data_IF_500173716911
#
_entry.id   IF_500173716911
#
_cell.length_a   1.000
_cell.length_b   1.000
_cell.length_c   1.000
_cell.angle_alpha   90.00
_cell.angle_beta   90.00
_cell.angle_gamma   90.00
#
_symmetry.space_group_name_H-M   'P 1'
#
loop_
_entity.id
_entity.type
_entity.pdbx_description
1 polymer ?
#
# COMPACT_ATOMS: atom_id res chain seq x y z
N UNK A 1 14.41 -50.05 83.42
CA UNK A 1 15.77 -50.34 83.27
C UNK A 1 16.22 -50.71 81.81
N UNK A 2 15.49 -50.94 81.04
CA UNK A 2 16.01 -50.48 79.30
C UNK A 2 16.07 -49.26 78.95
N UNK A 3 14.84 -48.38 79.28
CA UNK A 3 14.63 -47.03 79.01
C UNK A 3 15.97 -46.16 79.88
N UNK A 4 16.33 -45.99 80.89
CA UNK A 4 17.55 -45.14 81.53
C UNK A 4 18.77 -45.61 80.18
N UNK A 5 19.18 -47.57 80.46
CA UNK A 5 20.39 -47.80 79.56
C UNK A 5 20.45 -46.93 78.25
N UNK A 6 18.84 -46.98 77.39
CA UNK A 6 18.78 -46.17 76.04
C UNK A 6 19.45 -45.42 76.12
N UNK A 7 18.86 -44.29 77.52
CA UNK A 7 19.67 -42.87 77.32
C UNK A 7 20.85 -42.56 77.35
N UNK A 8 21.84 -43.34 77.78
CA UNK A 8 23.05 -43.44 78.08
C UNK A 8 24.16 -43.53 76.62
N UNK A 9 25.43 -42.33 76.57
CA UNK A 9 26.19 -42.92 75.14
C UNK A 9 26.75 -44.76 75.11
N UNK A 10 26.94 -45.24 74.15
CA UNK A 10 27.67 -46.21 73.70
C UNK A 10 28.84 -47.01 74.96
N UNK A 11 29.18 -45.98 75.12
CA UNK A 11 30.51 -46.14 76.23
C UNK A 11 29.95 -46.19 77.43
N UNK A 12 29.04 -45.37 77.74
CA UNK A 12 28.15 -45.37 78.99
C UNK A 12 27.69 -46.75 79.32
N UNK A 13 26.61 -47.18 78.33
CA UNK A 13 26.06 -48.74 78.22
C UNK A 13 27.04 -49.82 78.19
N UNK A 14 28.18 -49.52 77.50
CA UNK A 14 29.23 -51.04 77.74
C UNK A 14 29.26 -50.94 78.75
N UNK A 15 30.38 -50.04 80.11
CA UNK A 15 30.51 -49.95 81.00
C UNK A 15 29.57 -50.89 81.87
N UNK A 16 28.56 -50.24 82.02
CA UNK A 16 27.27 -50.83 82.73
C UNK A 16 26.70 -51.79 82.11
N UNK A 17 26.77 -52.78 80.94
CA UNK A 17 26.47 -53.62 80.66
C UNK A 17 27.76 -54.54 81.32
N UNK A 18 29.03 -54.48 81.41
CA UNK A 18 29.92 -54.97 82.50
C UNK A 18 30.43 -55.00 83.76
N UNK A 19 29.34 -53.82 84.27
CA UNK A 19 29.22 -53.82 85.48
C UNK A 19 28.09 -55.10 86.01
N UNK A 20 27.45 -55.02 85.42
CA UNK A 20 26.08 -56.68 85.69
C UNK A 20 26.63 -57.59 85.56
N UNK A 21 27.58 -57.57 84.53
CA UNK A 21 28.07 -58.75 84.01
C UNK A 21 29.38 -59.24 85.08
N UNK A 22 30.13 -58.11 85.67
CA UNK A 22 31.52 -58.27 86.69
C UNK A 22 29.97 -58.90 88.05
N UNK A 23 29.26 -58.09 88.33
CA UNK A 23 28.52 -57.92 89.73
C UNK A 23 27.92 -59.53 89.95
N UNK A 24 27.09 -60.01 88.30
CA UNK A 24 26.89 -61.02 88.37
C UNK A 24 27.50 -62.68 88.41
N UNK A 25 28.87 -62.12 87.83
CA UNK A 25 30.01 -63.13 87.98
C UNK A 25 30.26 -63.42 89.70
N UNK A 26 30.71 -62.36 90.33
CA UNK A 26 31.26 -62.43 91.55
C UNK A 26 29.99 -63.12 92.12
N UNK A 27 28.98 -62.88 92.30
CA UNK A 27 27.78 -63.29 93.02
C UNK A 27 28.14 -64.87 93.17
N UNK A 28 27.66 -65.27 91.14
CA UNK A 28 27.99 -66.64 90.74
C UNK A 28 29.47 -67.54 91.67
N UNK A 29 30.16 -66.46 91.45
CA UNK A 29 31.82 -67.03 92.36
C UNK A 29 30.99 -67.48 94.00
N UNK A 30 30.98 -66.17 94.36
CA UNK A 30 30.30 -67.01 95.89
C UNK A 30 29.81 -67.67 96.20
N UNK A 31 28.45 -67.68 95.66
CA UNK A 31 27.59 -68.67 95.82
C UNK A 31 28.46 -70.38 95.59
N UNK A 32 28.97 -70.26 94.74
CA UNK A 32 29.73 -71.42 94.01
C UNK A 32 30.82 -71.55 95.35
N UNK A 33 31.51 -71.16 96.04
CA UNK A 33 32.67 -70.86 96.55
C UNK A 33 31.84 -71.09 98.19
N UNK A 34 30.77 -70.91 98.59
CA UNK A 34 30.02 -71.17 99.80
C UNK A 34 29.08 -72.70 99.77
N UNK A 35 28.61 -73.34 98.27
CA UNK A 35 27.94 -74.32 98.17
C UNK A 35 28.98 -75.43 98.11
N UNK A 36 30.24 -74.92 97.64
CA UNK A 36 31.51 -76.12 97.42
C UNK A 36 32.31 -76.74 99.04
N UNK A 37 31.63 -75.62 99.93
CA UNK A 37 32.26 -76.03 101.60
C UNK A 37 33.68 -75.93 101.59
N UNK A 38 34.73 -75.17 100.67
CA UNK A 38 35.66 -75.33 100.77
C UNK A 38 35.92 -73.99 101.82
N UNK A 39 37.21 -73.96 102.37
CA UNK A 39 37.31 -72.68 103.29
C UNK A 39 37.96 -70.94 102.43
N UNK A 40 37.54 -70.55 102.45
CA UNK A 40 37.47 -68.99 101.76
C UNK A 40 39.14 -68.68 102.05
N UNK A 41 39.65 -69.56 100.67
CA UNK A 41 40.77 -68.93 100.67
C UNK A 41 41.47 -68.15 98.96
N UNK A 42 41.81 -67.03 99.76
CA UNK A 42 42.24 -66.51 98.30
C UNK A 42 43.37 -66.23 97.41
N UNK A 43 44.16 -67.53 97.35
CA UNK A 43 45.09 -68.55 96.53
C UNK A 43 44.36 -69.46 95.96
N UNK A 44 43.10 -70.17 96.09
CA UNK A 44 42.12 -70.87 95.39
C UNK A 44 41.95 -70.52 93.60
N UNK A 45 42.56 -71.30 93.05
CA UNK A 45 42.54 -71.28 91.55
C UNK A 45 41.04 -70.79 91.08
N UNK A 46 40.13 -71.39 91.71
CA UNK A 46 38.63 -70.35 91.05
C UNK A 46 38.57 -69.22 91.20
N UNK A 47 38.82 -68.59 91.72
CA UNK A 47 38.82 -66.88 92.31
C UNK A 47 39.91 -66.12 91.88
N UNK A 48 41.42 -66.78 91.71
CA UNK A 48 42.03 -65.95 90.75
C UNK A 48 41.50 -66.17 89.12
N UNK A 49 40.83 -67.24 88.75
CA UNK A 49 40.25 -67.19 87.23
C UNK A 49 39.05 -66.06 87.43
N UNK A 50 37.95 -65.93 88.74
CA UNK A 50 36.54 -65.11 88.43
C UNK A 50 37.39 -63.72 88.19
N UNK A 51 39.01 -63.42 88.84
CA UNK A 51 38.80 -61.83 88.64
C UNK A 51 39.61 -61.59 87.44
N UNK A 52 40.19 -62.93 86.55
CA UNK A 52 40.89 -62.75 85.53
C UNK A 52 39.63 -62.45 84.30
N UNK A 53 38.61 -63.31 84.80
CA UNK A 53 37.26 -62.92 83.64
C UNK A 53 36.17 -61.60 84.15
N UNK A 54 36.36 -61.43 85.19
CA UNK A 54 36.01 -59.96 85.46
C UNK A 54 36.87 -59.12 84.65
N UNK A 55 38.22 -58.88 84.99
CA UNK A 55 39.52 -57.89 84.13
C UNK A 55 39.05 -57.94 83.03
N UNK A 56 38.96 -59.22 82.16
CA UNK A 56 39.20 -59.39 80.56
C UNK A 56 36.96 -58.75 80.23
N UNK A 57 36.43 -58.94 80.98
CA UNK A 57 34.81 -58.15 80.74
C UNK A 57 35.29 -56.48 80.89
N UNK A 58 35.81 -56.30 82.13
CA UNK A 58 36.15 -54.46 81.97
C UNK A 58 36.59 -54.09 80.52
N UNK A 59 37.49 -54.84 80.40
CA UNK A 59 38.81 -54.33 79.16
C UNK A 59 37.85 -54.78 77.85
N UNK A 60 37.40 -55.46 78.01
CA UNK A 60 36.61 -55.39 77.11
C UNK A 60 35.17 -54.72 76.86
N UNK A 61 34.64 -54.31 77.74
CA UNK A 61 33.86 -53.43 77.53
C UNK A 61 34.61 -51.99 77.38
N UNK A 62 35.63 -51.97 78.36
CA UNK A 62 36.49 -50.61 77.64
C UNK A 62 37.19 -50.46 76.26
N UNK A 63 37.55 -51.60 75.88
CA UNK A 63 37.60 -51.73 74.25
C UNK A 63 36.47 -51.37 73.38
N UNK A 64 35.19 -52.57 73.25
CA UNK A 64 34.12 -52.15 72.38
C UNK A 64 33.29 -50.63 72.93
N UNK A 65 33.65 -50.42 73.67
CA UNK A 65 32.69 -48.87 74.16
C UNK A 65 33.64 -47.91 73.44
N UNK A 66 34.73 -47.85 73.75
CA UNK A 66 35.93 -46.67 73.11
C UNK A 66 35.65 -47.31 71.48
N UNK A 67 36.10 -48.37 70.91
CA UNK A 67 36.05 -48.89 69.58
C UNK A 67 34.60 -47.70 69.11
N UNK A 68 33.38 -48.36 69.68
CA UNK A 68 31.72 -47.79 69.08
C UNK A 68 32.21 -46.29 69.03
N UNK A 69 32.39 -45.70 70.63
CA UNK A 69 32.34 -44.32 70.47
C UNK A 69 33.47 -43.54 69.64
N UNK A 70 34.21 -44.30 69.38
CA UNK A 70 35.17 -43.28 68.06
C UNK A 70 34.49 -43.53 66.91
N UNK A 71 33.77 -44.85 66.39
CA UNK A 71 33.08 -44.79 65.25
C UNK A 71 31.79 -44.00 64.98
N UNK A 72 31.13 -43.86 66.02
CA UNK A 72 29.92 -42.82 66.29
C UNK A 72 30.19 -41.69 66.40
N UNK A 73 31.30 -41.17 66.53
CA UNK A 73 32.06 -39.88 66.68
C UNK A 73 32.22 -39.24 65.28
N UNK A 74 32.74 -40.45 64.26
CA UNK A 74 33.30 -40.11 62.99
C UNK A 74 31.80 -39.75 62.20
N UNK A 75 30.62 -40.62 62.47
CA UNK A 75 29.88 -40.59 61.96
C UNK A 75 29.19 -39.12 62.02
N UNK A 76 29.13 -38.76 63.44
CA UNK A 76 28.76 -37.77 64.10
C UNK A 76 29.04 -36.31 63.46
N UNK A 77 30.47 -36.15 63.70
CA UNK A 77 31.55 -35.50 62.64
C UNK A 77 31.25 -35.09 60.85
N UNK A 78 31.16 -36.73 60.55
CA UNK A 78 30.13 -36.20 59.25
C UNK A 78 28.81 -35.87 58.90
N UNK A 79 28.35 -35.95 59.72
CA UNK A 79 26.65 -35.47 59.59
C UNK A 79 26.64 -33.97 60.18
N UNK A 80 27.78 -33.63 61.40
CA UNK A 80 27.91 -31.85 61.76
C UNK A 80 28.46 -31.23 60.20
N UNK A 81 29.57 -31.96 60.06
CA UNK A 81 30.03 -31.37 58.46
C UNK A 81 28.93 -30.88 57.21
N UNK A 82 27.99 -32.09 57.04
CA UNK A 82 27.09 -31.66 56.21
C UNK A 82 26.47 -30.72 56.30
N UNK A 83 25.92 -30.48 57.37
CA UNK A 83 24.50 -29.63 58.34
C UNK A 83 25.47 -27.96 57.87
N UNK A 84 26.88 -28.03 58.62
CA UNK A 84 27.28 -27.03 58.13
C UNK A 84 27.55 -26.71 56.61
N UNK A 85 27.13 -27.56 55.57
CA UNK A 85 27.13 -27.06 53.92
C UNK A 85 28.48 -27.65 53.65
N UNK A 86 29.32 -28.20 54.79
CA UNK A 86 30.88 -29.03 53.88
C UNK A 86 30.51 -30.91 53.50
N UNK A 87 30.41 -30.35 52.07
CA UNK A 87 30.22 -31.77 51.23
C UNK A 87 31.45 -32.15 50.79
N UNK A 88 32.64 -31.63 51.04
CA UNK A 88 33.98 -32.52 50.59
C UNK A 88 34.39 -33.54 51.83
N UNK A 89 34.40 -33.65 52.78
CA UNK A 89 34.71 -35.02 53.91
C UNK A 89 34.68 -36.17 53.15
N UNK A 90 35.32 -37.29 53.34
CA UNK A 90 35.64 -38.37 52.87
C UNK A 90 34.86 -39.26 53.70
N UNK A 91 34.04 -40.28 53.94
CA UNK A 91 33.06 -40.56 54.52
C UNK A 91 33.46 -42.00 54.89
N UNK A 92 34.87 -42.86 54.66
CA UNK A 92 35.11 -44.00 54.38
C UNK A 92 35.06 -44.70 55.88
N UNK A 93 34.46 -45.22 56.28
CA UNK A 93 34.68 -46.04 57.78
C UNK A 93 34.98 -47.78 57.07
N UNK A 94 36.22 -47.65 57.53
CA UNK A 94 36.03 -49.88 56.54
C UNK A 94 35.86 -50.41 57.84
N UNK A 95 35.17 -51.76 57.50
CA UNK A 95 34.50 -52.75 58.10
C UNK A 95 33.21 -53.14 57.54
N UNK A 96 32.37 -53.95 58.32
CA UNK A 96 31.61 -54.95 57.89
C UNK A 96 30.42 -54.90 58.90
N UNK A 97 30.66 -53.74 59.93
CA UNK A 97 29.21 -53.60 61.00
C UNK A 97 28.58 -52.46 60.24
N UNK A 98 27.47 -52.28 61.61
CA UNK A 98 26.84 -51.08 61.21
C UNK A 98 27.16 -49.64 61.32
N UNK A 99 27.78 -48.98 62.17
CA UNK A 99 28.22 -47.89 61.55
C UNK A 99 29.30 -48.15 60.04
N UNK A 100 30.06 -48.76 59.98
CA UNK A 100 30.67 -48.79 58.55
C UNK A 100 29.40 -48.88 57.15
N UNK A 101 28.27 -49.58 57.08
CA UNK A 101 26.83 -49.44 56.82
C UNK A 101 26.28 -47.86 56.83
N UNK A 102 26.06 -47.36 57.98
CA UNK A 102 25.57 -45.85 58.42
C UNK A 102 26.85 -45.01 57.58
N UNK A 103 27.89 -45.07 57.79
CA UNK A 103 28.32 -44.44 56.82
C UNK A 103 28.48 -44.27 55.68
N UNK A 104 28.18 -45.64 55.22
CA UNK A 104 28.10 -45.85 53.37
C UNK A 104 26.78 -45.07 52.41
N UNK A 105 25.80 -45.18 53.86
CA UNK A 105 24.47 -44.52 53.78
C UNK A 105 24.58 -43.32 53.55
N UNK A 106 24.72 -42.69 54.70
CA UNK A 106 25.70 -41.01 55.07
C UNK A 106 26.10 -40.29 53.64
N UNK A 107 27.14 -41.48 53.05
CA UNK A 107 28.04 -40.78 51.89
C UNK A 107 27.20 -40.93 50.49
N UNK A 108 26.40 -41.95 50.73
CA UNK A 108 25.55 -41.75 49.32
C UNK A 108 24.70 -40.87 49.47
N UNK A 109 24.00 -40.53 50.17
CA UNK A 109 23.09 -38.77 50.62
C UNK A 109 24.01 -38.04 50.55
N UNK A 110 24.93 -37.76 50.93
CA UNK A 110 26.37 -36.50 50.66
C UNK A 110 26.17 -36.59 49.17
N UNK A 111 26.40 -37.71 48.79
CA UNK A 111 26.42 -37.71 46.89
C UNK A 111 25.63 -37.03 46.38
N UNK A 112 24.05 -37.71 46.61
CA UNK A 112 23.13 -37.02 45.92
C UNK A 112 22.82 -36.09 46.02
N UNK A 113 22.95 -35.09 47.57
CA UNK A 113 23.36 -33.69 47.58
C UNK A 113 23.62 -32.75 46.57
N UNK A 114 25.38 -33.32 46.46
CA UNK A 114 26.30 -32.90 45.95
C UNK A 114 25.87 -32.75 44.60
N UNK A 115 25.48 -33.94 43.41
CA UNK A 115 24.97 -34.18 42.60
C UNK A 115 23.70 -33.06 42.28
N UNK A 116 22.68 -32.97 42.99
CA UNK A 116 21.70 -31.99 42.73
C UNK A 116 21.99 -30.77 43.15
N UNK A 117 23.19 -30.18 43.96
CA UNK A 117 23.90 -29.24 44.16
C UNK A 117 24.31 -28.61 42.66
N UNK A 118 25.13 -29.28 42.23
CA UNK A 118 25.46 -29.14 40.27
C UNK A 118 24.57 -29.00 39.69
N UNK A 119 23.22 -29.84 39.73
CA UNK A 119 21.79 -29.38 38.63
C UNK A 119 21.37 -28.04 38.98
N UNK A 120 21.72 -27.96 39.88
CA UNK A 120 21.42 -26.89 39.92
C UNK A 120 21.95 -25.26 39.82
N UNK A 121 23.03 -25.21 40.15
CA UNK A 121 24.11 -24.55 39.54
C UNK A 121 24.43 -24.42 37.82
N UNK A 122 24.36 -25.86 37.20
CA UNK A 122 24.19 -25.51 35.65
C UNK A 122 22.64 -24.80 35.42
N UNK A 123 21.52 -25.50 36.03
CA UNK A 123 20.32 -24.84 35.49
C UNK A 123 20.25 -23.16 36.11
N UNK A 124 21.14 -22.66 36.69
CA UNK A 124 21.06 -21.79 37.08
C UNK A 124 21.64 -20.15 36.14
N UNK A 125 22.76 -21.28 35.68
CA UNK A 125 23.99 -20.69 34.37
C UNK A 125 23.47 -20.64 33.25
N UNK A 126 22.49 -21.20 33.04
CA UNK A 126 21.86 -21.44 31.73
C UNK A 126 20.60 -20.45 32.15
N UNK A 127 19.84 -20.37 32.97
CA UNK A 127 18.76 -19.50 33.30
C UNK A 127 19.32 -17.70 33.14
N UNK A 128 20.86 -17.77 33.71
CA UNK A 128 20.96 -16.56 33.70
C UNK A 128 21.75 -16.17 31.63
N UNK A 129 21.92 -16.87 31.17
CA UNK A 129 22.17 -16.75 29.79
C UNK A 129 20.89 -16.59 29.35
N UNK A 130 20.18 -17.44 29.09
CA UNK A 130 18.79 -16.99 28.36
C UNK A 130 18.40 -15.89 29.06
N UNK A 131 18.01 -15.53 30.17
CA UNK A 131 17.69 -14.20 30.76
C UNK A 131 18.55 -12.81 30.12
N UNK A 132 20.01 -12.77 29.76
CA UNK A 132 20.57 -12.05 29.04
C UNK A 132 20.56 -11.80 27.50
N UNK A 133 20.21 -13.16 26.84
CA UNK A 133 19.44 -13.10 25.58
C UNK A 133 18.69 -12.44 25.40
N UNK A 134 17.41 -12.61 26.27
CA UNK A 134 16.45 -12.05 26.47
C UNK A 134 16.34 -10.76 26.20
N UNK A 135 17.43 -10.01 27.42
CA UNK A 135 17.36 -8.90 27.15
C UNK A 135 18.01 -8.17 26.09
N UNK A 136 18.56 -8.78 25.01
CA UNK A 136 19.06 -8.42 23.97
C UNK A 136 18.22 -8.15 22.80
N UNK A 137 17.59 -9.13 23.04
CA UNK A 137 16.30 -9.33 21.89
C UNK A 137 15.22 -8.38 22.19
N UNK A 138 15.36 -8.18 23.54
CA UNK A 138 13.92 -7.51 23.93
C UNK A 138 14.52 -5.33 23.38
N UNK A 139 15.91 -5.49 24.19
CA UNK A 139 16.39 -4.20 23.42
C UNK A 139 16.15 -3.47 21.82
N UNK A 140 17.03 -4.56 20.75
CA UNK A 140 16.60 -5.44 19.54
C UNK A 140 15.19 -4.65 19.14
N UNK A 141 13.87 -5.58 19.39
CA UNK A 141 12.63 -5.03 19.41
C UNK A 141 12.16 -3.52 20.36
N UNK A 142 12.38 -2.93 20.42
CA UNK A 142 12.23 -1.57 21.03
C UNK A 142 12.61 -1.19 20.12
N UNK A 143 14.12 -1.36 19.66
CA UNK A 143 14.73 -0.47 18.36
C UNK A 143 13.92 -0.30 17.13
N UNK A 144 13.33 -1.17 17.05
CA UNK A 144 12.74 -1.93 15.70
C UNK A 144 10.88 -1.28 15.41
N UNK A 145 10.58 -1.20 16.84
CA UNK A 145 9.41 -0.86 17.04
C UNK A 145 9.34 0.59 16.72
N UNK A 146 10.72 1.76 17.67
CA UNK A 146 10.62 3.11 17.40
C UNK A 146 11.11 3.16 15.53
N UNK A 147 11.62 2.25 15.06
CA UNK A 147 11.38 2.58 13.41
C UNK A 147 10.63 2.43 12.55
N UNK A 148 9.48 1.59 13.11
CA UNK A 148 8.63 1.32 12.70
C UNK A 148 7.29 2.16 13.09
N UNK A 149 7.40 3.02 14.51
CA UNK A 149 6.73 4.26 14.24
C UNK A 149 7.53 5.77 13.44
N UNK A 150 8.09 5.51 13.19
CA UNK A 150 9.07 6.78 12.34
C UNK A 150 8.21 6.42 10.97
N UNK A 151 8.77 5.06 10.52
CA UNK A 151 7.72 4.55 9.28
C UNK A 151 6.18 4.68 9.54
N UNK A 152 5.61 4.20 10.13
CA UNK A 152 4.02 4.46 9.79
C UNK A 152 3.68 6.17 9.85
N UNK A 153 4.55 6.91 10.78
CA UNK A 153 3.91 8.55 10.99
C UNK A 153 4.72 9.23 9.41
N UNK A 154 5.33 8.89 8.79
CA UNK A 154 5.75 8.72 7.24
C UNK A 154 4.39 8.81 6.53
N UNK A 155 4.42 6.89 6.71
CA UNK A 155 2.67 6.77 5.98
C UNK A 155 1.31 7.41 5.67
N UNK A 156 1.89 7.54 7.47
CA UNK A 156 0.38 8.74 7.63
C UNK A 156 0.67 10.04 6.73
N UNK A 157 1.44 10.86 6.87
CA UNK A 157 1.89 12.27 6.21
C UNK A 157 1.26 11.82 4.84
N UNK A 158 2.10 10.61 4.31
CA UNK A 158 1.54 10.84 2.77
C UNK A 158 0.21 10.21 2.52
N UNK A 159 -0.50 9.44 3.82
CA UNK A 159 -1.62 9.12 3.22
C UNK A 159 -2.83 10.83 3.57
N UNK A 160 -2.12 11.37 4.06
CA UNK A 160 -2.75 13.17 3.61
C UNK A 160 -2.02 13.98 3.04
N UNK A 161 -1.54 13.71 2.38
CA UNK A 161 -0.85 14.33 0.91
C UNK A 161 -1.79 13.67 -0.05
N UNK A 162 -1.58 11.93 0.03
CA UNK A 162 -3.06 11.55 -0.83
C UNK A 162 -4.12 11.68 -0.74
N UNK A 163 -4.46 12.13 0.19
CA UNK A 163 -6.17 12.66 0.19
C UNK A 163 -6.55 13.49 -0.05
N UNK A 164 -5.70 14.83 -0.32
CA UNK A 164 -5.52 16.33 -0.29
C UNK A 164 -5.44 16.24 -2.45
N UNK A 165 -4.44 15.34 -3.17
CA UNK A 165 -4.02 15.18 -4.18
C UNK A 165 -5.65 14.47 -4.83
N UNK A 166 -5.94 13.60 -4.39
CA UNK A 166 -7.38 12.64 -4.64
C UNK A 166 -8.13 13.74 -5.13
N UNK A 167 -8.79 15.04 -3.99
CA UNK A 167 -9.86 15.29 -3.74
C UNK A 167 -9.53 16.67 -4.98
N UNK A 168 -8.07 17.08 -5.26
CA UNK A 168 -7.50 18.14 -6.22
C UNK A 168 -7.93 17.31 -7.86
N UNK A 169 -7.71 16.48 -8.18
CA UNK A 169 -8.09 15.73 -8.96
C UNK A 169 -9.38 15.09 -9.32
N UNK A 170 -10.33 15.19 -8.40
CA UNK A 170 -11.90 15.43 -8.67
C UNK A 170 -12.29 16.98 -9.02
N UNK A 171 -11.97 17.10 -8.51
CA UNK A 171 -11.89 18.98 -8.65
C UNK A 171 -11.79 18.79 -9.93
N UNK A 172 -10.55 19.14 -10.24
CA UNK A 172 -10.48 19.17 -11.89
C UNK A 172 -10.90 18.35 -13.10
N UNK A 173 -11.24 17.13 -12.67
CA UNK A 173 -12.37 16.68 -13.09
C UNK A 173 -13.48 17.16 -13.71
N UNK A 174 -14.22 17.59 -12.62
CA UNK A 174 -15.77 18.54 -12.75
C UNK A 174 -15.73 19.87 -13.60
N UNK A 175 -14.27 20.45 -13.44
CA UNK A 175 -13.75 21.70 -13.90
C UNK A 175 -13.86 21.33 -15.24
N UNK A 176 -12.99 20.23 -15.55
CA UNK A 176 -13.02 19.59 -17.20
C UNK A 176 -14.22 19.52 -17.89
N UNK A 177 -15.02 18.97 -16.81
CA UNK A 177 -16.55 18.72 -17.31
C UNK A 177 -17.63 20.25 -17.55
N UNK A 178 -17.28 20.74 -17.26
CA UNK A 178 -18.01 21.89 -16.91
C UNK A 178 -17.26 22.71 -18.13
N UNK A 179 -16.12 22.79 -18.43
CA UNK A 179 -15.72 23.30 -19.37
C UNK A 179 -15.98 22.50 -21.22
N UNK A 180 -16.01 21.53 -21.08
CA UNK A 180 -16.46 20.30 -22.09
C UNK A 180 -18.12 20.59 -22.20
N UNK A 181 -18.30 21.22 -21.55
CA UNK A 181 -19.78 21.08 -21.56
C UNK A 181 -20.23 23.23 -22.31
N UNK A 182 -18.97 23.95 -21.84
CA UNK A 182 -19.78 25.35 -22.24
C UNK A 182 -18.85 24.80 -24.04
N UNK A 183 -17.74 23.91 -24.39
CA UNK A 183 -17.48 24.01 -25.33
C UNK A 183 -18.23 23.21 -26.57
N UNK A 184 -19.19 21.89 -26.09
CA UNK A 184 -20.48 21.90 -26.80
C UNK A 184 -21.51 22.60 -26.96
N UNK A 185 -22.10 23.26 -26.15
CA UNK A 185 -22.71 24.25 -26.45
C UNK A 185 -22.43 25.50 -27.28
N UNK A 186 -20.91 25.88 -27.44
CA UNK A 186 -20.56 26.88 -28.69
C UNK A 186 -20.39 26.13 -29.69
N UNK A 187 -20.21 24.67 -30.01
CA UNK A 187 -19.79 24.00 -30.90
C UNK A 187 -21.57 23.72 -31.52
N UNK A 188 -21.99 24.01 -30.90
CA UNK A 188 -23.29 23.34 -31.15
C UNK A 188 -24.25 24.80 -31.92
N UNK A 189 -23.65 26.04 -30.99
CA UNK A 189 -23.76 26.87 -31.94
C UNK A 189 -22.85 27.54 -33.03
N UNK A 190 -22.16 27.46 -33.01
CA UNK A 190 -21.35 27.26 -34.65
C UNK A 190 -21.87 26.69 -35.62
N UNK A 191 -22.61 25.38 -35.63
CA UNK A 191 -23.34 24.72 -36.17
C UNK A 191 -24.48 24.87 -36.82
N UNK A 192 -25.32 25.71 -35.89
CA UNK A 192 -26.43 26.39 -36.46
C UNK A 192 -25.81 27.50 -37.07
N UNK A 193 -24.79 27.97 -36.55
CA UNK A 193 -24.47 29.59 -37.83
C UNK A 193 -24.16 29.21 -39.34
N UNK A 194 -23.48 28.25 -39.34
CA UNK A 194 -22.92 27.29 -40.73
C UNK A 194 -24.32 26.88 -41.39
N UNK A 195 -25.52 25.98 -40.70
CA UNK A 195 -26.29 25.83 -41.35
C UNK A 195 -27.38 27.08 -41.73
N UNK A 196 -27.17 28.21 -40.93
CA UNK A 196 -28.38 29.16 -41.30
C UNK A 196 -27.25 30.21 -42.72
N UNK A 197 -26.08 30.02 -42.78
CA UNK A 197 -24.66 30.39 -43.59
C UNK A 197 -25.40 29.44 -44.96
N UNK A 198 -25.19 28.21 -44.62
CA UNK A 198 -25.48 27.24 -46.38
C UNK A 198 -27.51 27.73 -46.87
N UNK A 199 -28.20 28.05 -46.17
CA UNK A 199 -29.28 28.09 -46.28
C UNK A 199 -29.45 29.45 -47.31
N UNK A 200 -28.61 30.43 -46.65
CA UNK A 200 -28.44 31.85 -46.96
C UNK A 200 -27.64 31.55 -48.48
N UNK A 201 -26.72 30.82 -48.25
CA UNK A 201 -26.21 30.68 -50.05
C UNK A 201 -26.78 30.01 -51.26
N UNK A 202 -27.53 29.10 -50.36
CA UNK A 202 -28.80 28.73 -51.16
C UNK A 202 -29.61 29.33 -52.17
N UNK A 203 -30.13 30.15 -51.39
CA UNK A 203 -31.06 31.01 -51.56
C UNK A 203 -30.03 32.11 -52.24
N UNK A 204 -29.43 32.87 -51.78
CA UNK A 204 -28.06 33.75 -53.07
C UNK A 204 -28.01 33.02 -54.65
N UNK A 205 -27.84 31.73 -54.47
CA UNK A 205 -27.28 31.18 -55.72
C UNK A 205 -28.44 30.51 -56.60
N UNK A 206 -30.01 30.83 -56.02
CA UNK A 206 -31.28 30.87 -57.11
C UNK A 206 -31.48 32.05 -57.29
N UNK A 207 -31.39 33.09 -56.48
CA UNK A 207 -31.19 34.95 -56.93
C UNK A 207 -30.34 34.85 -57.97
N UNK A 208 -29.35 34.47 -58.04
CA UNK A 208 -28.37 34.80 -59.17
C UNK A 208 -28.68 33.71 -60.18
N UNK A 209 -28.90 32.40 -60.22
CA UNK A 209 -29.79 31.97 -61.49
C UNK A 209 -30.87 32.66 -62.46
N UNK A 210 -31.71 33.32 -61.28
CA UNK A 210 -32.79 33.84 -61.67
C UNK A 210 -32.39 35.23 -62.46
N UNK A 211 -31.48 35.79 -61.52
CA UNK A 211 -31.14 36.99 -62.11
C UNK A 211 -30.36 36.75 -64.20
N UNK A 212 -29.55 35.41 -63.87
CA UNK A 212 -29.22 35.10 -65.22
C UNK A 212 -29.82 34.60 -66.49
N UNK A 213 -30.80 34.13 -65.93
CA UNK A 213 -31.97 34.20 -67.04
C UNK A 213 -32.71 35.53 -67.37
N UNK A 214 -33.20 36.10 -66.82
CA UNK A 214 -33.70 37.33 -67.37
C UNK A 214 -33.06 38.57 -68.02
N UNK A 215 -31.34 38.12 -67.88
CA UNK A 215 -30.73 38.77 -68.89
C UNK A 215 -30.24 38.46 -69.65
N UNK A 216 -30.65 36.52 -69.69
CA UNK A 216 -30.40 35.87 -70.92
C UNK A 216 -31.12 36.27 -71.78
N UNK A 217 -32.87 36.46 -71.23
CA UNK A 217 -34.02 36.82 -72.20
C UNK A 217 -33.61 38.38 -73.14
N UNK A 218 -33.37 39.33 -71.61
CA UNK A 218 -32.94 40.31 -72.49
C UNK A 218 -32.02 40.44 -73.73
N UNK A 219 -30.58 39.69 -73.46
CA UNK A 219 -30.24 38.68 -74.61
C UNK A 219 -30.58 38.43 -75.69
N UNK A 220 -31.63 37.86 -75.74
CA UNK A 220 -32.58 37.11 -76.72
C UNK A 220 -33.50 38.48 -77.33
N UNK A 221 -33.83 38.90 -76.54
CA UNK A 221 -34.90 39.96 -77.37
C UNK A 221 -34.06 40.91 -77.76
N UNK A 222 -32.65 41.51 -77.47
CA UNK A 222 -32.16 42.71 -78.29
C UNK A 222 -31.26 41.71 -79.74
N UNK A 223 -31.23 40.72 -79.57
CA UNK A 223 -31.29 39.96 -80.91
C UNK A 223 -31.95 40.32 -82.07
N UNK A 224 -33.97 39.94 -80.97
CA UNK A 224 -35.05 40.04 -81.90
C UNK A 224 -34.81 41.79 -82.27
N UNK A 225 -34.67 42.85 -81.64
CA UNK A 225 -34.83 43.92 -82.19
C UNK A 225 -33.57 44.14 -83.25
N UNK A 226 -32.51 43.96 -83.04
CA UNK A 226 -31.80 43.96 -84.04
C UNK A 226 -32.10 43.15 -85.38
N UNK A 227 -32.73 42.32 -85.55
CA UNK A 227 -33.48 41.85 -86.58
C UNK A 227 -34.35 42.68 -87.24
N UNK A 228 -35.46 43.36 -86.24
CA UNK A 228 -36.59 44.41 -87.01
C UNK A 228 -35.34 45.88 -87.23
N UNK A 229 -34.66 46.15 -86.77
CA UNK A 229 -33.66 47.41 -87.39
C UNK A 229 -33.07 47.23 -88.55
N UNK A 230 -32.60 45.84 -88.85
CA UNK A 230 -32.64 45.42 -90.02
C UNK A 230 -33.43 45.70 -91.01
N UNK A 231 -34.50 45.41 -91.07
CA UNK A 231 -35.67 45.67 -91.58
C UNK A 231 -35.93 47.07 -91.58
N UNK A 232 -35.87 47.61 -90.66
CA UNK A 232 -36.86 49.20 -91.01
C UNK A 232 -35.27 50.27 -91.91
N UNK A 233 -33.98 49.42 -91.68
CA UNK A 233 -32.85 50.30 -92.39
C UNK A 233 -33.13 49.90 -94.22
N UNK A 234 -33.51 48.49 -94.20
CA UNK A 234 -33.80 48.26 -95.88
C UNK A 234 -34.52 48.61 -95.76
N UNK A 235 -36.08 49.38 -95.27
CA UNK A 235 -37.21 50.01 -96.09
C UNK A 235 -36.20 51.07 -95.99
N UNK A 236 -35.97 51.84 -95.05
CA UNK A 236 -35.15 52.95 -95.33
C UNK A 236 -34.68 53.22 -96.63
N UNK A 237 -33.95 52.73 -97.07
CA UNK A 237 -32.93 52.50 -98.18
C UNK A 237 -33.46 52.45 -99.37
N UNK A 238 -34.52 51.69 -99.45
CA UNK A 238 -35.63 51.42 -100.55
C UNK A 238 -36.38 52.27 -100.93
N UNK A 239 -36.92 53.26 -99.31
CA UNK A 239 -37.61 54.59 -99.52
C UNK A 239 -36.84 55.09 -99.97
N UNK A 240 -35.25 55.55 -99.75
CA UNK A 240 -34.51 56.63 -100.70
C UNK A 240 -34.41 56.71 -101.87
N UNK A 241 -33.94 54.86 -101.83
CA UNK A 241 -33.85 54.55 -103.76
C UNK A 241 -35.39 55.02 -104.65
N UNK A 242 -36.58 54.58 -104.17
CA UNK A 242 -37.67 55.06 -104.69
C UNK A 242 -38.06 57.15 -105.01
N UNK A 243 -37.34 57.42 -103.63
CA UNK A 243 -37.54 59.15 -103.38
C UNK A 243 -36.61 59.44 -104.72
N UNK A 244 -35.11 59.28 -104.57
CA UNK A 244 -34.43 59.17 -105.84
C UNK A 244 -34.90 58.96 -107.52
N UNK A 245 -35.90 57.53 -107.80
CA UNK A 245 -36.46 57.69 -108.75
C UNK A 245 -37.34 58.74 -109.28
N UNK A 246 -38.08 58.86 -108.08
CA UNK A 246 -39.50 60.20 -108.04
C UNK A 246 -38.76 61.21 -108.48
N UNK A 247 -37.67 62.34 -107.53
CA UNK A 247 -36.54 63.23 -107.83
C UNK A 247 -36.70 63.58 -109.50
N UNK A 248 -36.24 62.13 -110.05
CA UNK A 248 -35.72 62.20 -111.29
C UNK A 248 -36.55 62.30 -112.15
N UNK A 249 -37.90 61.63 -111.79
CA UNK A 249 -38.81 62.16 -113.12
C UNK A 249 -39.27 63.16 -113.14
N UNK A 250 -39.38 63.43 -111.36
CA UNK A 250 -40.19 64.92 -111.33
C UNK A 250 -39.01 65.82 -112.09
N UNK A 251 -37.55 66.27 -112.03
CA UNK A 251 -37.32 66.69 -113.16
C UNK A 251 -37.46 66.87 -114.17
N UNK A 252 -37.46 65.24 -115.31
CA UNK A 252 -37.72 65.12 -116.13
C UNK A 252 -39.07 65.51 -116.61
N UNK A 253 -40.14 65.76 -115.84
CA UNK A 253 -41.51 66.83 -115.83
C UNK A 253 -41.04 68.21 -116.26
N UNK A 254 -40.34 68.63 -116.21
CA UNK A 254 -40.00 70.27 -115.86
C UNK A 254 -41.18 70.89 -115.00
N UNK A 255 -41.43 72.15 -115.54
CA UNK A 255 -42.56 73.00 -114.47
C UNK A 255 -43.58 72.56 -113.83
N UNK A 256 -43.93 71.27 -114.33
CA UNK A 256 -45.41 70.54 -114.15
C UNK A 256 -44.65 69.34 -112.84
N UNK A 257 -43.62 69.16 -112.88
CA UNK A 257 -42.67 68.49 -111.62
C UNK A 257 -42.50 69.14 -110.60
N UNK A 258 -42.95 70.44 -110.48
CA UNK A 258 -41.84 70.90 -109.22
C UNK A 258 -42.10 70.78 -107.85
N UNK A 259 -43.43 70.47 -107.65
CA UNK A 259 -44.17 70.02 -106.58
C UNK A 259 -43.97 68.84 -105.85
N UNK A 260 -43.73 67.41 -107.11
CA UNK A 260 -43.52 66.59 -107.33
C UNK A 260 -41.93 66.52 -106.17
N UNK A 261 -40.84 67.40 -107.07
CA UNK A 261 -39.59 66.84 -106.64
C UNK A 261 -39.20 67.35 -105.22
N UNK A 262 -40.17 68.43 -104.77
CA UNK A 262 -39.81 69.17 -103.36
C UNK A 262 -40.38 67.76 -102.49
N UNK A 263 -41.80 67.35 -102.48
CA UNK A 263 -41.79 66.10 -102.07
C UNK A 263 -40.57 64.49 -102.14
N UNK A 264 -40.51 64.58 -103.15
CA UNK A 264 -39.00 63.63 -103.38
C UNK A 264 -38.23 63.86 -102.12
N UNK A 265 -37.61 65.04 -102.43
CA UNK A 265 -36.41 65.38 -102.03
C UNK A 265 -36.48 65.68 -100.12
N UNK A 266 -37.86 65.99 -99.76
CA UNK A 266 -38.47 65.66 -97.89
C UNK A 266 -38.62 64.15 -97.92
N UNK A 267 -39.34 63.43 -98.85
CA UNK A 267 -38.88 61.94 -98.42
C UNK A 267 -37.56 61.11 -98.65
N UNK A 268 -36.64 61.86 -99.56
CA UNK A 268 -35.24 61.18 -99.58
C UNK A 268 -34.22 61.69 -98.26
N UNK A 269 -34.93 62.74 -97.91
CA UNK A 269 -34.41 63.25 -96.42
C UNK A 269 -34.63 62.62 -95.38
N UNK A 270 -36.32 62.44 -95.29
CA UNK A 270 -36.50 61.88 -94.25
C UNK A 270 -35.99 60.55 -94.34
N UNK A 271 -35.70 59.48 -95.22
CA UNK A 271 -35.52 57.90 -95.68
C UNK A 271 -33.90 58.33 -95.05
N UNK A 272 -33.03 58.96 -95.34
CA UNK A 272 -32.08 58.97 -95.28
C UNK A 272 -31.36 59.55 -93.75
N UNK A 273 -32.39 60.17 -92.77
CA UNK A 273 -32.33 60.21 -91.16
C UNK A 273 -32.64 59.06 -90.79
N UNK A 274 -34.22 58.63 -90.62
CA UNK A 274 -34.83 56.83 -90.58
C UNK A 274 -33.13 56.36 -91.17
N UNK A 275 -32.14 56.15 -92.08
CA UNK A 275 -30.96 55.09 -92.13
C UNK A 275 -29.82 55.42 -90.71
N UNK A 276 -29.76 56.99 -90.52
CA UNK A 276 -28.63 57.33 -89.61
C UNK A 276 -29.21 56.97 -88.19
N UNK A 277 -30.53 57.44 -87.91
CA UNK A 277 -30.59 56.86 -86.73
C UNK A 277 -31.29 55.22 -86.24
N UNK A 278 -31.76 54.47 -87.51
CA UNK A 278 -31.00 52.63 -87.11
C UNK A 278 -30.24 52.55 -87.01
N UNK A 279 -29.47 53.16 -87.67
CA UNK A 279 -27.67 53.06 -87.49
C UNK A 279 -26.84 52.80 -85.98
N UNK A 280 -27.37 54.65 -85.47
CA UNK A 280 -27.37 54.47 -83.77
C UNK A 280 -27.70 53.81 -83.06
N UNK A 281 -28.84 52.94 -83.28
CA UNK A 281 -29.87 52.60 -82.75
C UNK A 281 -29.05 51.36 -82.82
N UNK A 282 -28.59 50.51 -83.75
CA UNK A 282 -28.27 49.35 -84.09
C UNK A 282 -26.79 49.39 -83.21
N UNK A 283 -25.73 50.68 -82.83
CA UNK A 283 -24.97 50.34 -82.24
C UNK A 283 -25.31 50.44 -80.44
N UNK A 284 -26.65 51.00 -80.33
CA UNK A 284 -26.82 51.10 -79.14
C UNK A 284 -27.02 49.31 -78.70
N UNK A 285 -27.96 48.53 -79.21
CA UNK A 285 -27.85 47.35 -79.41
C UNK A 285 -26.99 46.37 -79.25
N UNK A 286 -25.62 46.48 -80.61
CA UNK A 286 -24.76 45.63 -80.06
C UNK A 286 -23.80 46.09 -78.57
N UNK A 287 -23.58 47.27 -77.77
CA UNK A 287 -23.51 47.46 -76.44
C UNK A 287 -24.07 46.64 -75.11
N UNK A 288 -25.73 46.65 -75.93
CA UNK A 288 -26.40 45.88 -74.85
C UNK A 288 -26.44 44.60 -75.01
N UNK A 289 -25.99 43.99 -76.14
CA UNK A 289 -26.05 42.82 -76.51
C UNK A 289 -24.41 42.02 -75.51
N UNK A 290 -23.65 42.91 -76.04
CA UNK A 290 -22.23 42.77 -75.63
C UNK A 290 -22.24 42.91 -73.58
N UNK A 291 -22.82 43.64 -73.24
CA UNK A 291 -23.09 43.91 -71.94
C UNK A 291 -23.90 42.75 -71.03
N UNK A 292 -25.21 42.96 -72.01
CA UNK A 292 -25.73 41.14 -71.76
C UNK A 292 -25.13 39.81 -71.84
N UNK A 293 -24.19 39.97 -72.57
CA UNK A 293 -22.94 38.72 -72.16
C UNK A 293 -22.19 38.61 -71.43
N UNK A 294 -21.39 39.68 -71.02
CA UNK A 294 -20.75 40.03 -69.86
C UNK A 294 -21.30 39.58 -68.28
N UNK A 295 -22.92 40.37 -68.37
CA UNK A 295 -23.33 40.14 -67.20
C UNK A 295 -23.91 38.21 -67.13
N UNK A 296 -24.40 37.55 -68.46
CA UNK A 296 -24.47 35.91 -68.06
C UNK A 296 -23.36 35.58 -67.79
N UNK A 297 -21.79 35.91 -68.15
CA UNK A 297 -21.36 35.06 -67.55
C UNK A 297 -20.23 35.74 -66.06
N UNK A 298 -20.76 36.68 -65.85
CA UNK A 298 -20.76 36.93 -64.46
C UNK A 298 -21.40 36.17 -63.26
N UNK A 299 -22.96 36.16 -63.92
CA UNK A 299 -23.63 35.64 -62.66
C UNK A 299 -23.56 33.91 -63.09
N UNK A 300 -23.05 32.98 -63.98
CA UNK A 300 -22.65 31.89 -63.85
C UNK A 300 -21.51 31.87 -63.44
N UNK A 301 -20.17 32.76 -63.13
CA UNK A 301 -19.22 32.91 -62.61
C UNK A 301 -19.87 32.52 -60.74
N UNK A 302 -20.71 33.44 -60.53
CA UNK A 302 -21.28 33.84 -59.30
C UNK A 302 -21.88 32.74 -58.46
N UNK A 303 -22.66 31.72 -59.58
CA UNK A 303 -23.56 31.15 -59.34
C UNK A 303 -22.34 29.46 -58.86
N UNK A 304 -21.28 29.18 -59.55
CA UNK A 304 -20.41 28.33 -59.37
C UNK A 304 -19.52 28.64 -57.79
N UNK A 305 -19.37 29.93 -57.89
CA UNK A 305 -18.34 30.33 -56.25
C UNK A 305 -19.59 30.10 -55.04
N UNK A 306 -20.95 30.56 -55.48
CA UNK A 306 -22.06 30.24 -54.20
C UNK A 306 -21.76 28.71 -54.07
N UNK A 307 -22.05 27.76 -55.50
CA UNK A 307 -22.18 26.12 -55.21
C UNK A 307 -20.46 25.77 -54.05
N UNK A 308 -19.41 26.35 -54.26
CA UNK A 308 -17.98 26.21 -53.98
C UNK A 308 -18.26 26.62 -52.40
N UNK A 309 -18.60 27.64 -52.08
CA UNK A 309 -18.91 28.07 -50.62
C UNK A 309 -19.71 27.13 -49.99
N UNK A 310 -21.06 26.81 -50.44
CA UNK A 310 -22.01 25.90 -49.95
C UNK A 310 -21.26 24.79 -49.53
N UNK A 311 -20.23 24.18 -50.92
CA UNK A 311 -19.70 22.42 -49.99
C UNK A 311 -18.12 22.78 -48.94
N UNK A 312 -18.14 23.92 -49.08
CA UNK A 312 -16.78 24.49 -47.98
C UNK A 312 -17.72 24.74 -46.94
N UNK A 313 -18.83 25.06 -46.56
CA UNK A 313 -19.61 25.19 -45.33
C UNK A 313 -20.16 23.97 -45.06
N UNK A 314 -20.05 22.97 -45.46
CA UNK A 314 -20.83 21.99 -45.38
C UNK A 314 -19.99 21.17 -44.90
N UNK A 315 -18.35 21.36 -45.07
CA UNK A 315 -17.23 20.72 -44.23
C UNK A 315 -16.80 21.24 -43.57
N UNK A 316 -17.04 22.72 -42.74
CA UNK A 316 -17.03 22.90 -41.77
C UNK A 316 -17.86 22.44 -40.96
N UNK A 317 -19.45 22.60 -41.37
CA UNK A 317 -20.31 21.68 -40.18
C UNK A 317 -19.92 20.25 -39.84
N UNK A 318 -19.60 19.83 -40.79
CA UNK A 318 -18.88 18.31 -40.71
C UNK A 318 -17.71 18.23 -39.50
N UNK A 319 -17.05 18.97 -39.45
CA UNK A 319 -15.74 19.33 -38.47
C UNK A 319 -16.37 20.08 -37.08
N UNK A 320 -17.68 20.83 -37.19
CA UNK A 320 -17.80 20.84 -35.92
C UNK A 320 -18.82 19.51 -35.17
N UNK A 321 -19.45 18.90 -36.41
CA UNK A 321 -20.05 17.46 -35.65
C UNK A 321 -19.13 16.63 -34.95
N UNK A 322 -17.88 16.71 -35.52
CA UNK A 322 -16.72 15.61 -35.24
C UNK A 322 -16.14 16.49 -33.56
N UNK A 323 -16.18 17.75 -33.61
CA UNK A 323 -15.64 17.94 -32.35
C UNK A 323 -16.72 18.24 -31.38
N UNK A 324 -17.73 18.20 -31.90
CA UNK A 324 -18.91 17.27 -30.44
C UNK A 324 -18.94 16.38 -29.98
N UNK A 325 -18.60 15.20 -31.09
CA UNK A 325 -18.71 14.03 -30.37
C UNK A 325 -17.19 13.80 -29.79
N UNK A 326 -15.75 14.41 -30.05
CA UNK A 326 -15.21 14.45 -29.15
C UNK A 326 -15.26 15.14 -27.71
N UNK A 327 -15.79 16.01 -27.59
CA UNK A 327 -16.07 16.94 -26.45
C UNK A 327 -16.98 16.00 -25.48
N UNK A 328 -18.06 15.11 -26.06
CA UNK A 328 -18.73 14.25 -25.39
C UNK A 328 -18.03 13.34 -24.93
N UNK A 329 -16.77 12.27 -25.67
CA UNK A 329 -15.84 12.00 -24.92
C UNK A 329 -15.16 12.14 -23.76
N UNK A 330 -14.83 13.47 -24.01
CA UNK A 330 -14.01 14.12 -22.74
C UNK A 330 -15.23 14.20 -21.17
N UNK A 331 -16.04 14.84 -21.71
CA UNK A 331 -17.25 14.15 -20.62
C UNK A 331 -17.20 13.46 -19.94
N UNK A 332 -17.86 11.88 -20.53
CA UNK A 332 -17.53 10.68 -20.33
C UNK A 332 -16.22 10.07 -19.69
N UNK A 333 -15.16 10.64 -20.15
CA UNK A 333 -13.61 10.54 -19.24
C UNK A 333 -13.35 11.23 -18.30
N UNK A 334 -14.11 12.76 -18.20
CA UNK A 334 -13.76 13.11 -17.14
C UNK A 334 -14.73 12.81 -15.78
N UNK A 335 -16.29 12.34 -16.33
CA UNK A 335 -17.20 11.58 -14.65
C UNK A 335 -16.15 10.31 -14.95
N UNK A 336 -15.67 9.16 -15.41
CA UNK A 336 -14.95 8.36 -14.69
C UNK A 336 -13.19 8.41 -14.14
N UNK A 337 -12.86 9.50 -14.08
CA UNK A 337 -12.08 10.36 -13.40
C UNK A 337 -12.69 10.53 -12.25
N UNK A 338 -14.16 11.07 -12.16
CA UNK A 338 -14.19 11.88 -11.18
C UNK A 338 -14.62 10.48 -10.17
N UNK A 339 -15.24 9.41 -10.71
CA UNK A 339 -15.79 8.16 -9.90
C UNK A 339 -14.28 7.50 -9.62
N UNK A 340 -13.28 7.23 -10.04
CA UNK A 340 -12.20 6.75 -9.78
C UNK A 340 -11.02 7.83 -8.36
N UNK A 341 -11.01 8.84 -8.57
CA UNK A 341 -10.91 9.84 -7.68
C UNK A 341 -11.92 9.75 -6.32
N UNK A 342 -13.41 9.16 -6.09
CA UNK A 342 -13.87 9.05 -5.23
C UNK A 342 -13.73 7.70 -4.92
N UNK A 343 -13.43 6.18 -5.89
CA UNK A 343 -12.79 5.29 -5.20
C UNK A 343 -11.38 5.16 -4.34
N UNK A 344 -10.43 6.43 -5.17
CA UNK A 344 -9.17 6.50 -4.31
C UNK A 344 -9.72 7.44 -2.94
N UNK A 345 -10.24 8.20 -2.60
CA UNK A 345 -10.80 8.26 -1.55
C UNK A 345 -10.93 7.56 -0.49
N UNK A 346 -11.79 6.69 -0.80
CA UNK A 346 -13.08 5.38 0.42
C UNK A 346 -11.13 4.67 0.47
N UNK A 347 -9.97 4.32 -0.43
CA UNK A 347 -9.11 3.50 -0.38
C UNK A 347 -8.16 3.95 0.49
N UNK A 348 -7.96 5.83 0.45
CA UNK A 348 -6.70 5.88 0.81
C UNK A 348 -7.37 6.40 2.59
N UNK A 349 -8.76 6.45 2.97
CA UNK A 349 -8.99 6.41 4.21
C UNK A 349 -9.06 4.89 5.13
N UNK A 350 -9.30 3.75 4.24
CA UNK A 350 -9.08 2.89 4.80
C UNK A 350 -7.63 2.15 4.72
N UNK A 351 -6.87 2.81 4.26
CA UNK A 351 -5.13 3.12 4.30
C UNK A 351 -4.66 3.96 5.82
N UNK A 352 -5.53 4.90 5.75
CA UNK A 352 -5.12 5.58 7.02
C UNK A 352 -5.82 5.27 8.30
N UNK A 353 -6.62 4.72 8.09
CA UNK A 353 -7.06 3.50 9.90
C UNK A 353 -6.54 2.10 9.90
N UNK A 354 -5.73 1.89 8.80
CA UNK A 354 -4.70 0.45 9.03
C UNK A 354 -3.12 1.52 9.16
N UNK A 355 -3.15 2.47 9.27
CA UNK A 355 -1.72 3.59 9.80
C UNK A 355 -2.09 3.57 10.97
N UNK A 356 -3.35 3.70 11.60
CA UNK A 356 -4.23 4.21 12.92
C UNK A 356 -3.56 2.79 13.98
N UNK A 357 -4.15 1.35 13.70
CA UNK A 357 -4.37 0.32 13.99
C UNK A 357 -2.76 -0.02 14.04
N UNK A 358 -1.43 -0.36 13.02
CA UNK A 358 -0.23 -0.13 13.01
C UNK A 358 0.40 0.40 14.17
N UNK A 359 0.08 1.80 14.49
CA UNK A 359 0.70 2.21 15.35
C UNK A 359 0.21 2.06 16.85
N UNK A 360 -1.31 1.94 16.75
CA UNK A 360 -1.58 0.73 18.20
C UNK A 360 -0.88 -0.16 18.35
N UNK A 361 -0.82 -1.09 17.39
CA UNK A 361 0.12 -2.37 17.73
C UNK A 361 1.21 -2.02 17.85
N UNK A 362 2.38 -1.58 17.15
CA UNK A 362 3.52 -0.63 17.54
C UNK A 362 3.48 -0.30 19.13
N UNK A 363 2.52 0.33 19.65
CA UNK A 363 2.46 0.83 21.51
C UNK A 363 2.24 -0.44 22.01
N UNK A 364 1.37 -1.46 21.75
CA UNK A 364 1.41 -2.67 22.73
C UNK A 364 2.61 -3.03 22.48
N UNK A 365 3.39 -3.84 21.59
CA UNK A 365 4.48 -4.26 21.35
C UNK A 365 5.98 -3.08 22.48
N UNK A 366 5.38 -2.15 22.44
CA UNK A 366 6.71 -1.59 23.09
C UNK A 366 6.15 -2.19 24.65
N UNK A 367 5.06 -2.18 24.84
CA UNK A 367 5.43 -2.26 26.20
C UNK A 367 4.90 -3.59 26.71
N UNK A 368 4.74 -4.78 26.26
CA UNK A 368 5.55 -6.28 25.59
C UNK A 368 6.41 -6.20 26.21
N UNK A 369 7.35 -5.74 25.03
CA UNK A 369 8.72 -5.59 25.29
C UNK A 369 9.34 -5.05 26.52
N UNK A 370 8.47 -3.94 27.02
CA UNK A 370 9.43 -3.62 28.11
C UNK A 370 8.79 -4.62 29.58
N UNK A 371 7.74 -5.11 29.72
CA UNK A 371 7.62 -6.19 30.62
C UNK A 371 8.43 -7.15 30.11
N UNK A 372 8.83 -7.74 29.18
CA UNK A 372 9.90 -8.87 29.26
C UNK A 372 11.20 -8.69 29.83
N UNK A 373 11.12 -7.27 29.37
CA UNK A 373 12.79 -6.79 30.25
C UNK A 373 12.98 -6.97 31.36
N UNK A 374 11.66 -6.49 32.48
CA UNK A 374 11.84 -6.69 33.25
C UNK A 374 11.90 -8.48 34.09
N UNK A 375 10.91 -8.84 33.71
CA UNK A 375 11.12 -10.41 33.44
C UNK A 375 12.18 -10.81 33.36
N UNK A 376 13.09 -10.73 32.50
CA UNK A 376 14.38 -10.88 32.15
C UNK A 376 15.62 -10.48 33.45
N UNK A 377 15.13 -9.40 33.89
CA UNK A 377 15.82 -9.03 35.18
C UNK A 377 15.61 -9.25 35.64
N UNK A 378 14.82 -9.78 36.42
CA UNK A 378 14.26 -10.64 37.61
C UNK A 378 14.59 -12.50 37.29
N UNK A 379 14.32 -12.63 36.76
CA UNK A 379 15.16 -14.29 36.39
C UNK A 379 16.61 -14.11 36.48
N UNK A 380 17.26 -13.18 35.94
CA UNK A 380 18.52 -12.97 36.04
C UNK A 380 18.84 -12.79 37.53
N UNK A 381 18.25 -11.99 38.29
CA UNK A 381 18.87 -12.04 39.87
C UNK A 381 18.33 -13.14 40.53
N UNK A 382 17.15 -14.17 39.92
CA UNK A 382 16.96 -15.56 40.98
C UNK A 382 17.61 -16.21 40.49
N UNK A 383 18.58 -16.32 39.03
CA UNK A 383 19.47 -17.27 39.00
C UNK A 383 20.60 -16.44 39.79
N UNK A 384 20.86 -15.65 40.21
CA UNK A 384 22.30 -15.53 40.69
C UNK A 384 21.82 -15.51 42.27
N UNK A 385 20.63 -15.32 43.01
CA UNK A 385 20.25 -15.72 44.22
C UNK A 385 20.86 -17.62 44.40
N UNK A 386 20.19 -18.33 43.26
CA UNK A 386 20.39 -19.75 43.80
C UNK A 386 21.70 -20.11 43.16
N UNK A 387 22.52 -19.16 42.42
CA UNK A 387 23.91 -19.31 42.85
C UNK A 387 24.50 -18.99 44.23
N UNK A 388 24.27 -18.07 44.67
CA UNK A 388 24.53 -17.91 45.73
C UNK A 388 24.18 -18.45 47.05
N UNK A 389 22.75 -18.76 46.72
CA UNK A 389 22.08 -20.26 47.76
C UNK A 389 23.21 -21.20 47.71
N UNK A 390 23.08 -21.91 46.76
CA UNK A 390 24.33 -23.37 46.39
C UNK A 390 25.83 -22.59 46.96
N UNK A 391 26.06 -21.70 46.39
CA UNK A 391 27.75 -21.56 46.67
C UNK A 391 28.17 -21.64 48.61
N UNK A 392 27.03 -21.51 49.37
CA UNK A 392 27.37 -21.47 50.62
C UNK A 392 27.71 -22.96 51.02
N UNK A 393 27.19 -23.77 50.52
CA UNK A 393 27.89 -25.22 50.49
C UNK A 393 29.05 -25.48 49.83
N UNK A 394 29.95 -26.26 50.67
CA UNK A 394 31.31 -26.29 49.92
C UNK A 394 31.54 -27.49 49.55
N UNK A 395 31.70 -27.76 48.14
CA UNK A 395 31.55 -29.29 47.40
C UNK A 395 32.97 -29.53 46.32
N UNK A 396 33.40 -30.39 46.57
CA UNK A 396 34.45 -30.60 45.65
C UNK A 396 34.39 -30.53 44.21
N UNK A 397 35.01 -29.57 43.61
CA UNK A 397 34.93 -29.35 42.19
C UNK A 397 34.52 -29.94 41.71
#
# INVERSE_FOLDING_TARGET
>A
MNEFINSLSIRKQMYYLAGISIVGHIVITVVDLKTSGNAFDITSPGLLASVAISLLLAWLAVYLGDHSAKRAEHIVTALSAMADGDLTAAQALPGKDDFSWMAWKLATAQKAIVNMMKEILASSEQLATASQQLSGITESSRDRVNNQNMQTEQVAAAMNEMSTAVQEVARNAANAASAAQEADQQARGGFKVVKDAISSINILANEVERTGDAISRLKEDSVSIGAVLDVIRNIAEQTNLLALNAAIEAARAGEQGRGFAVVADEVRTLASRTQQSTQEIQGMIERLQAGANEAVNAMSKGSSSAKDSVQQATHAGKSLEAINHMIDNIKDMNTQIATAAEEQSITADEINRSVVSISEISHETAHAAGQTAMSSEQLASLAKHLREQVSRFRIKR
#
